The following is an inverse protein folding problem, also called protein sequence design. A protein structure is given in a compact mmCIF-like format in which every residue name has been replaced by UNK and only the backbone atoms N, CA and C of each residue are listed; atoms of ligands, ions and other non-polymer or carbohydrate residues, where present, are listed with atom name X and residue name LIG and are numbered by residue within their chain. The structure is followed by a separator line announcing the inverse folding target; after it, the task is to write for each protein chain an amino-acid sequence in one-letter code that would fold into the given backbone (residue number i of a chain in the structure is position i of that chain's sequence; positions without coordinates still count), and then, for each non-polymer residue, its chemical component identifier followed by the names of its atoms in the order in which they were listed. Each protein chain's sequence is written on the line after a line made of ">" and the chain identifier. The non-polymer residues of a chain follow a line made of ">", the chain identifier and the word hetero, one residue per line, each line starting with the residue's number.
data_IF_022420852367
#
_entry.id   IF_022420852367
#
_cell.length_a   1.000
_cell.length_b   1.000
_cell.length_c   1.000
_cell.angle_alpha   90.00
_cell.angle_beta   90.00
_cell.angle_gamma   90.00
#
_symmetry.space_group_name_H-M   'P 1'
#
loop_
_entity.id
_entity.type
_entity.pdbx_description
1 polymer ?
#
# COMPACT_ATOMS: atom_id res chain seq x y z
N UNK A 1 -4.82 0.43 -33.08
CA UNK A 1 -4.84 1.95 -32.22
C UNK A 1 -4.32 1.31 -30.46
N UNK A 2 -3.19 1.82 -30.99
CA UNK A 2 -1.81 1.64 -29.97
C UNK A 2 -2.30 2.87 -29.08
N UNK A 3 -2.89 1.75 -27.45
CA UNK A 3 -3.29 3.14 -26.93
C UNK A 3 -2.24 3.21 -26.14
N UNK A 4 -2.43 4.74 -25.89
CA UNK A 4 -1.60 5.78 -25.13
C UNK A 4 -1.45 5.06 -23.70
N UNK A 5 -0.36 3.79 -23.64
CA UNK A 5 0.08 3.26 -22.60
C UNK A 5 0.57 4.07 -21.65
N UNK A 6 -0.12 4.78 -20.69
CA UNK A 6 0.94 5.63 -19.65
C UNK A 6 1.03 4.73 -18.65
N UNK A 7 2.78 4.84 -18.62
CA UNK A 7 3.21 3.71 -18.13
C UNK A 7 2.51 3.01 -16.20
N UNK A 8 2.18 2.14 -16.16
CA UNK A 8 1.80 1.88 -14.85
C UNK A 8 2.03 2.76 -13.30
N UNK A 9 3.26 2.97 -13.63
CA UNK A 9 4.30 3.83 -12.56
C UNK A 9 3.85 5.59 -12.66
N UNK A 10 3.13 5.95 -13.77
CA UNK A 10 2.99 7.34 -13.89
C UNK A 10 1.14 7.34 -13.44
N UNK A 11 0.15 6.33 -13.24
CA UNK A 11 -0.79 6.39 -13.83
C UNK A 11 -1.28 7.23 -11.98
N UNK A 12 -1.99 7.15 -11.79
CA UNK A 12 -2.45 8.25 -10.68
C UNK A 12 -3.88 7.06 -9.87
N UNK A 13 -4.18 6.32 -10.88
CA UNK A 13 -5.19 5.46 -10.54
C UNK A 13 -5.27 4.10 -11.35
N UNK A 14 -5.00 2.84 -10.53
CA UNK A 14 -5.29 1.59 -11.39
C UNK A 14 -6.16 0.85 -11.47
N UNK A 15 -6.29 0.00 -12.63
CA UNK A 15 -7.54 -0.88 -12.57
C UNK A 15 -6.85 -2.26 -11.83
N UNK A 16 -7.47 -3.08 -11.70
CA UNK A 16 -8.00 -4.56 -11.06
C UNK A 16 -6.29 -5.34 -11.34
N UNK A 17 -6.58 -5.15 -12.52
CA UNK A 17 -5.26 -6.34 -13.21
C UNK A 17 -4.01 -5.55 -12.94
N UNK A 18 -3.98 -3.98 -13.23
CA UNK A 18 -2.48 -3.34 -12.95
C UNK A 18 -2.32 -3.42 -11.64
N UNK A 19 -2.73 -3.92 -10.34
CA UNK A 19 -3.02 -3.51 -8.94
C UNK A 19 -2.62 -4.83 -8.76
N UNK A 20 -2.97 -5.97 -9.75
CA UNK A 20 -2.92 -7.68 -9.37
C UNK A 20 -0.92 -7.79 -9.90
N UNK A 21 -1.01 -7.25 -11.10
CA UNK A 21 0.51 -7.52 -11.41
C UNK A 21 1.48 -6.26 -10.65
N UNK A 22 1.01 -5.60 -9.93
CA UNK A 22 1.93 -4.33 -9.54
C UNK A 22 2.20 -5.36 -7.89
N UNK A 23 1.08 -5.54 -7.26
CA UNK A 23 1.22 -6.29 -5.85
C UNK A 23 1.48 -7.52 -6.21
N UNK A 24 1.46 -8.32 -6.78
CA UNK A 24 1.87 -9.79 -6.77
C UNK A 24 0.24 -10.70 -6.76
N UNK A 25 -1.11 -10.21 -6.38
CA UNK A 25 -1.71 -10.29 -5.66
C UNK A 25 -3.13 -11.01 -6.89
N UNK A 26 -3.67 -11.88 -6.71
CA UNK A 26 -5.19 -12.38 -8.05
C UNK A 26 -5.96 -11.23 -7.87
N UNK A 27 -6.46 -10.79 -8.86
CA UNK A 27 -7.70 -9.98 -9.43
C UNK A 27 -8.44 -10.25 -8.53
N UNK A 28 -9.19 -11.24 -8.03
CA UNK A 28 -10.21 -11.95 -7.15
C UNK A 28 -10.08 -11.12 -5.55
N UNK A 29 -9.01 -11.75 -5.49
CA UNK A 29 -8.20 -10.95 -4.10
C UNK A 29 -8.87 -9.80 -3.83
N UNK A 30 -8.53 -8.60 -5.09
CA UNK A 30 -8.52 -7.69 -5.07
C UNK A 30 -9.64 -7.27 -5.32
N UNK A 31 -10.66 -7.66 -6.07
CA UNK A 31 -11.97 -7.65 -6.32
C UNK A 31 -12.58 -7.71 -4.79
N UNK A 32 -12.63 -8.85 -4.33
CA UNK A 32 -13.00 -9.05 -2.75
C UNK A 32 -12.55 -8.00 -1.93
N UNK A 33 -11.27 -7.21 -1.78
CA UNK A 33 -10.93 -6.15 -0.55
C UNK A 33 -11.66 -4.59 -1.22
N UNK A 34 -11.69 -4.47 -2.18
CA UNK A 34 -12.54 -3.51 -2.88
C UNK A 34 -13.61 -3.50 -2.46
N UNK A 35 -14.03 -4.68 -2.48
CA UNK A 35 -15.92 -4.89 -1.99
C UNK A 35 -16.04 -4.72 -0.32
N UNK A 36 -14.91 -5.34 0.30
CA UNK A 36 -14.88 -5.10 1.46
C UNK A 36 -14.85 -3.80 1.98
N UNK A 37 -13.92 -3.10 1.77
CA UNK A 37 -13.23 -1.64 1.96
C UNK A 37 -14.63 -0.79 1.50
N UNK A 38 -16.00 -0.90 0.31
CA UNK A 38 -16.93 -0.14 0.20
C UNK A 38 -17.84 -0.45 1.33
N UNK A 39 -17.84 -1.51 1.99
CA UNK A 39 -18.68 -1.79 3.24
C UNK A 39 -18.50 -1.49 4.48
N UNK A 40 -17.02 -0.47 4.52
CA UNK A 40 -16.50 -0.39 5.72
C UNK A 40 -15.27 -1.41 6.54
N UNK A 41 -15.62 -2.34 5.44
CA UNK A 41 -14.35 -3.67 6.48
C UNK A 41 -13.36 -3.93 5.96
N UNK A 42 -12.41 -2.94 6.09
CA UNK A 42 -11.23 -2.48 5.53
C UNK A 42 -10.35 -1.16 4.78
N UNK A 43 -9.38 -1.28 4.97
CA UNK A 43 -8.65 0.21 4.53
C UNK A 43 -7.79 -0.14 3.17
N UNK A 44 -8.41 -0.62 2.43
CA UNK A 44 -8.27 -1.04 0.79
C UNK A 44 -8.26 0.17 0.13
N UNK A 45 -7.32 1.11 -0.96
CA UNK A 45 -7.58 2.03 -1.06
C UNK A 45 -8.21 2.04 -2.68
N UNK A 46 -9.03 1.10 -2.70
CA UNK A 46 -10.38 1.46 -3.78
C UNK A 46 -11.47 2.35 -4.07
N UNK A 47 -11.63 2.83 -4.83
CA UNK A 47 -13.06 3.74 -5.08
C UNK A 47 -13.44 3.06 -6.57
N UNK A 48 -14.87 3.86 -6.86
CA UNK A 48 -15.96 3.19 -7.71
C UNK A 48 -15.86 4.43 -8.84
N UNK A 49 -15.46 4.29 -9.92
CA UNK A 49 -16.11 5.37 -11.13
C UNK A 49 -17.16 4.10 -12.30
N UNK A 50 -18.01 4.94 -11.39
CA UNK A 50 -19.41 3.95 -12.39
C UNK A 50 -19.41 2.81 -12.31
N UNK A 51 -19.74 1.85 -12.87
CA UNK A 51 -19.27 0.34 -12.17
C UNK A 51 -17.83 -0.33 -12.38
N UNK A 52 -16.83 0.50 -12.63
CA UNK A 52 -15.93 -0.01 -12.76
C UNK A 52 -15.03 0.54 -11.32
N UNK A 53 -14.25 -0.43 -11.06
CA UNK A 53 -13.25 -0.21 -9.86
C UNK A 53 -11.85 0.30 -9.91
N UNK A 54 -11.09 1.02 -9.27
CA UNK A 54 -10.43 1.74 -9.23
C UNK A 54 -9.57 1.39 -7.87
N UNK A 55 -8.15 1.61 -8.40
CA UNK A 55 -7.15 1.76 -7.02
C UNK A 55 -6.13 2.73 -6.88
N UNK A 56 -6.28 3.52 -5.66
CA UNK A 56 -5.35 4.72 -5.55
C UNK A 56 -3.87 4.33 -5.77
N UNK A 57 -3.45 4.62 -6.63
CA UNK A 57 -1.19 3.95 -6.48
C UNK A 57 -0.80 4.74 -5.35
N UNK A 58 -1.35 6.07 -5.47
CA UNK A 58 -0.56 6.44 -4.37
C UNK A 58 -1.10 6.39 -2.91
N UNK A 59 -2.33 5.83 -2.28
CA UNK A 59 -2.65 5.35 -1.33
C UNK A 59 -2.21 4.08 -1.34
N UNK A 60 -1.89 2.96 -2.28
CA UNK A 60 -1.43 1.73 -2.21
C UNK A 60 0.15 1.62 -1.94
N UNK A 61 0.85 2.56 -2.82
CA UNK A 61 2.00 2.58 -2.44
C UNK A 61 2.51 3.72 -0.94
N UNK A 62 1.73 3.88 -0.23
CA UNK A 62 1.97 4.77 0.89
C UNK A 62 1.64 3.58 1.68
N UNK A 63 0.36 2.68 2.13
CA UNK A 63 0.29 1.82 2.55
C UNK A 63 1.53 0.47 2.81
N UNK A 64 2.01 0.52 1.75
CA UNK A 64 3.18 -0.49 1.14
C UNK A 64 4.63 -0.29 2.10
N UNK A 65 4.91 1.18 2.05
CA UNK A 65 6.11 2.41 2.88
C UNK A 65 5.22 1.87 4.36
N UNK A 66 4.39 1.94 4.63
CA UNK A 66 4.19 1.98 6.41
C UNK A 66 4.12 0.78 6.95
N UNK A 67 3.72 -0.53 6.01
CA UNK A 67 4.09 -1.65 6.23
C UNK A 67 5.72 -2.08 6.29
N UNK A 68 6.21 -1.37 5.61
CA UNK A 68 8.08 -1.69 5.64
C UNK A 68 8.76 -1.12 7.36
N UNK A 69 8.18 0.28 7.50
CA UNK A 69 8.42 1.16 8.06
C UNK A 69 7.98 0.15 9.44
N UNK A 70 7.45 -0.29 9.77
CA UNK A 70 6.36 -1.44 10.93
C UNK A 70 7.46 -1.94 10.84
N UNK A 71 8.00 -2.76 10.24
CA UNK A 71 8.54 -4.37 10.11
C UNK A 71 10.43 -3.64 10.62
N UNK A 72 10.70 -2.44 9.87
CA UNK A 72 11.81 -1.82 10.76
C UNK A 72 11.78 -1.66 12.24
N UNK A 73 10.87 -0.83 12.71
CA UNK A 73 10.69 -0.50 13.80
C UNK A 73 10.50 -1.72 15.04
N UNK A 74 9.89 -2.85 13.97
CA UNK A 74 9.96 -3.99 15.07
C UNK A 74 11.47 -4.54 15.47
N UNK A 75 11.98 -4.51 14.33
CA UNK A 75 13.15 -4.59 14.20
C UNK A 75 14.57 -4.01 15.17
N UNK A 76 14.16 -2.92 14.97
CA UNK A 76 14.84 -1.73 15.87
C UNK A 76 14.40 -1.47 17.05
N UNK A 77 13.19 -2.06 17.25
CA UNK A 77 12.31 -1.93 18.54
C UNK A 77 13.12 -3.24 19.83
N UNK A 78 12.98 -4.20 19.20
CA UNK A 78 13.10 -5.50 19.98
C UNK A 78 15.02 -5.15 20.51
N UNK A 79 15.64 -3.60 20.51
CA UNK A 79 16.59 -3.22 21.08
C UNK A 79 16.07 -2.01 21.93
N UNK A 80 15.94 -2.78 23.10
CA UNK A 80 15.25 -2.01 24.30
C UNK A 80 15.42 -0.53 24.78
N UNK A 81 14.70 0.15 25.35
CA UNK A 81 14.95 1.78 25.70
C UNK A 81 16.34 2.17 25.38
N UNK A 82 16.52 3.23 25.12
CA UNK A 82 18.03 3.72 25.11
C UNK A 82 18.12 3.97 26.06
N UNK A 83 19.66 3.23 26.51
CA UNK A 83 20.02 4.10 27.87
C UNK A 83 20.80 5.02 27.73
N UNK A 84 20.30 5.84 28.52
CA UNK A 84 20.87 7.16 27.98
C UNK A 84 22.32 7.23 28.42
N UNK A 85 23.62 6.77 27.32
CA UNK A 85 25.25 6.86 27.92
C UNK A 85 25.43 7.88 29.12
N UNK A 86 25.34 8.07 29.97
CA UNK A 86 26.11 9.02 30.94
C UNK A 86 27.19 9.49 30.12
N UNK A 87 27.59 10.54 29.58
CA UNK A 87 28.78 10.93 28.55
C UNK A 87 29.77 10.74 30.24
N UNK A 88 30.96 10.09 30.50
CA UNK A 88 31.70 10.19 31.50
C UNK A 88 32.21 11.46 31.59
N UNK A 89 31.66 12.10 32.90
CA UNK A 89 32.18 13.79 32.93
C UNK A 89 34.21 12.65 33.39
N UNK A 90 34.59 13.68 32.80
CA UNK A 90 36.24 13.68 33.13
C UNK A 90 36.60 14.35 34.55
#
# INVERSE_FOLDING_TARGET
>A
MERDMIPVWEKAALTLEETASYMGVGVDTIRALAHAARHGMGDFPAFWVGNKIKVSHRDLTKAAAMVENAKQMSETRGRGRPRKRREAVA
#
